data_IF_014894191542
#
_entry.id   IF_014894191542
#
_cell.length_a   1.000
_cell.length_b   1.000
_cell.length_c   1.000
_cell.angle_alpha   90.00
_cell.angle_beta   90.00
_cell.angle_gamma   90.00
#
_symmetry.space_group_name_H-M   'P 1'
#
loop_
_entity.id
_entity.type
_entity.pdbx_description
1 polymer ?
#
# COMPACT_ATOMS: atom_id res chain seq x y z
N UNK A 1 39.69 -16.99 44.95
CA UNK A 1 39.20 -17.23 44.16
C UNK A 1 39.03 -17.46 42.64
N UNK A 2 40.64 -17.73 42.07
CA UNK A 2 41.63 -17.50 41.09
C UNK A 2 41.06 -17.27 40.24
N UNK A 3 41.61 -16.99 39.02
CA UNK A 3 41.29 -16.48 37.90
C UNK A 3 42.09 -17.53 36.92
N UNK A 4 40.66 -18.45 35.90
CA UNK A 4 41.13 -19.40 35.46
C UNK A 4 41.45 -18.72 34.21
N UNK A 5 42.32 -18.18 33.79
CA UNK A 5 42.97 -17.94 32.43
C UNK A 5 43.38 -19.05 31.65
N UNK A 6 42.45 -19.44 30.71
CA UNK A 6 42.62 -20.65 29.86
C UNK A 6 43.66 -20.18 28.93
N UNK A 7 44.21 -20.65 28.84
CA UNK A 7 46.00 -20.66 27.75
C UNK A 7 45.07 -21.28 26.33
N UNK A 8 44.68 -20.16 25.12
CA UNK A 8 44.46 -21.20 23.79
C UNK A 8 45.64 -21.30 23.20
N UNK A 9 46.01 -22.58 22.97
CA UNK A 9 47.21 -23.65 22.32
C UNK A 9 46.94 -23.67 20.96
N UNK A 10 48.01 -22.95 20.44
CA UNK A 10 47.77 -22.49 18.73
C UNK A 10 48.29 -23.92 18.20
N UNK A 11 48.09 -25.28 17.77
CA UNK A 11 47.81 -25.89 17.26
C UNK A 11 46.64 -26.91 17.50
N UNK A 12 45.94 -26.67 16.86
CA UNK A 12 44.92 -27.36 15.99
C UNK A 12 44.23 -26.73 14.82
N UNK A 13 45.22 -27.58 14.02
CA UNK A 13 44.15 -27.12 12.22
C UNK A 13 42.20 -27.96 12.14
N UNK A 14 42.06 -26.85 12.86
CA UNK A 14 40.37 -26.84 12.56
C UNK A 14 40.09 -26.77 11.44
N UNK A 15 40.11 -27.69 10.07
CA UNK A 15 40.00 -27.86 8.95
C UNK A 15 38.56 -26.29 8.48
N UNK A 16 39.05 -25.65 8.32
CA UNK A 16 37.96 -24.63 7.52
C UNK A 16 37.35 -25.64 6.73
N UNK A 17 35.88 -25.98 7.00
CA UNK A 17 35.47 -26.66 6.28
C UNK A 17 34.90 -26.02 5.16
N UNK A 18 34.52 -26.31 3.90
CA UNK A 18 34.57 -25.51 2.43
C UNK A 18 33.47 -24.27 2.29
N UNK A 19 33.82 -23.28 3.20
CA UNK A 19 33.03 -21.57 3.05
C UNK A 19 32.16 -21.95 1.49
N UNK A 20 31.37 -22.79 1.31
CA UNK A 20 30.64 -22.94 -0.01
C UNK A 20 30.23 -21.38 -0.27
N UNK A 21 31.36 -20.93 -1.64
CA UNK A 21 31.20 -19.52 -2.07
C UNK A 21 29.44 -19.54 -2.86
N UNK A 22 28.25 -19.12 -1.68
CA UNK A 22 27.04 -19.19 -2.68
C UNK A 22 27.11 -17.75 -3.22
N UNK A 23 26.85 -17.81 -4.54
CA UNK A 23 26.54 -16.68 -5.79
C UNK A 23 25.14 -15.72 -4.89
N UNK A 24 25.48 -15.01 -4.67
CA UNK A 24 24.45 -13.68 -4.69
C UNK A 24 24.32 -12.56 -5.26
N UNK A 25 22.92 -12.34 -6.01
CA UNK A 25 22.47 -11.68 -6.53
C UNK A 25 21.58 -10.27 -5.72
N UNK A 26 23.06 -9.08 -5.50
CA UNK A 26 21.58 -7.76 -4.91
C UNK A 26 20.83 -7.05 -5.80
N UNK A 27 20.07 -6.83 -5.86
CA UNK A 27 19.04 -5.29 -6.31
C UNK A 27 18.89 -4.75 -5.37
N UNK A 28 19.63 -3.40 -5.40
CA UNK A 28 19.75 -2.47 -3.94
C UNK A 28 19.83 -1.22 -4.92
N UNK A 29 19.27 -0.11 -4.93
CA UNK A 29 17.52 0.09 -4.06
C UNK A 29 16.68 -0.59 -5.23
N UNK A 30 15.59 -1.21 -4.47
CA UNK A 30 14.35 -1.62 -5.62
C UNK A 30 14.09 0.00 -5.82
N UNK A 31 13.71 0.14 -7.08
CA UNK A 31 13.39 1.42 -7.90
C UNK A 31 11.77 1.39 -8.27
N UNK A 32 11.67 2.94 -8.22
CA UNK A 32 10.07 3.19 -8.28
C UNK A 32 8.74 2.53 -7.60
N UNK A 33 9.74 2.23 -6.34
CA UNK A 33 8.50 2.29 -5.37
C UNK A 33 8.65 3.47 -4.55
N UNK A 34 7.77 3.12 -2.66
CA UNK A 34 7.65 4.37 -1.98
C UNK A 34 8.11 3.56 -1.00
N UNK A 35 9.48 4.48 0.14
CA UNK A 35 10.18 3.76 0.81
C UNK A 35 11.51 2.81 0.02
N UNK A 36 12.57 2.19 1.12
CA UNK A 36 13.61 1.68 1.00
C UNK A 36 13.89 0.43 1.15
N UNK A 37 14.03 -0.37 0.35
CA UNK A 37 13.68 -2.13 0.19
C UNK A 37 15.47 -2.52 -0.81
N UNK A 38 15.77 -3.63 -0.50
CA UNK A 38 16.35 -4.47 -1.34
C UNK A 38 15.72 -5.63 -1.99
N UNK A 39 16.47 -6.53 -2.62
CA UNK A 39 16.16 -8.16 -3.05
C UNK A 39 17.55 -8.28 -3.15
N UNK A 40 17.66 -9.79 -2.26
CA UNK A 40 19.10 -10.47 -2.31
C UNK A 40 18.53 -12.14 -2.74
N UNK A 41 19.12 -12.96 -4.02
CA UNK A 41 19.07 -13.40 -4.35
C UNK A 41 20.66 -14.18 -3.75
N UNK A 42 19.63 -15.90 -3.57
CA UNK A 42 20.93 -16.53 -3.46
C UNK A 42 21.28 -17.65 -4.47
N UNK A 43 21.95 -18.15 -4.95
CA UNK A 43 21.96 -19.28 -6.39
C UNK A 43 22.81 -20.59 -5.62
N UNK A 44 22.66 -21.53 -6.12
CA UNK A 44 23.29 -22.62 -5.59
C UNK A 44 24.47 -23.16 -6.43
N UNK A 45 24.99 -24.13 -6.31
CA UNK A 45 26.71 -24.28 -7.12
C UNK A 45 26.14 -24.70 -8.54
N UNK A 46 24.79 -25.03 -8.46
CA UNK A 46 24.57 -24.98 -10.59
C UNK A 46 24.12 -23.83 -10.84
N UNK A 47 24.09 -22.75 -10.17
CA UNK A 47 23.57 -21.31 -10.62
C UNK A 47 21.93 -21.28 -9.86
N UNK A 48 21.05 -22.17 -9.76
CA UNK A 48 19.36 -22.46 -9.58
C UNK A 48 19.61 -21.35 -8.44
N UNK A 49 18.15 -20.43 -8.36
CA UNK A 49 17.82 -19.67 -7.21
C UNK A 49 17.54 -21.01 -5.82
N UNK A 50 18.20 -20.83 -5.19
CA UNK A 50 17.91 -21.50 -3.53
C UNK A 50 16.80 -20.67 -2.63
N UNK A 51 17.27 -19.47 -2.27
CA UNK A 51 16.31 -18.57 -1.52
C UNK A 51 16.53 -17.24 -2.21
N UNK A 52 15.44 -16.42 -2.31
CA UNK A 52 15.08 -14.76 -2.71
C UNK A 52 14.30 -14.07 -1.22
N UNK A 53 15.15 -13.19 -0.88
CA UNK A 53 14.64 -12.28 -0.13
C UNK A 53 14.35 -10.73 -0.47
N UNK A 54 12.99 -10.54 -0.11
CA UNK A 54 12.72 -8.73 -0.40
C UNK A 54 12.50 -8.10 1.20
N UNK A 55 13.38 -7.33 1.13
CA UNK A 55 13.86 -6.71 2.36
C UNK A 55 13.58 -5.45 2.60
N UNK A 56 12.50 -4.75 3.86
CA UNK A 56 12.95 -3.63 3.75
C UNK A 56 13.70 -3.10 4.97
N UNK A 57 14.05 -2.36 4.73
CA UNK A 57 15.68 -1.71 5.34
C UNK A 57 15.72 -0.67 6.33
N UNK A 58 14.10 0.38 6.29
CA UNK A 58 14.00 1.49 7.05
C UNK A 58 12.73 0.95 8.29
N UNK A 59 13.03 1.66 9.48
CA UNK A 59 12.54 1.28 10.50
C UNK A 59 12.41 3.23 11.45
N UNK A 60 11.26 4.21 11.64
CA UNK A 60 11.61 5.13 11.80
C UNK A 60 10.67 5.17 13.47
N UNK A 61 10.36 4.20 13.73
CA UNK A 61 9.67 3.82 15.26
C UNK A 61 8.41 4.90 16.24
N UNK A 62 7.48 4.91 14.82
CA UNK A 62 6.74 6.28 15.25
C UNK A 62 5.56 5.76 16.40
N UNK A 63 5.59 4.36 16.70
CA UNK A 63 4.83 3.76 17.49
C UNK A 63 5.13 3.77 19.20
N UNK A 64 6.52 4.34 19.15
CA UNK A 64 7.56 4.42 20.38
C UNK A 64 7.01 5.95 20.88
N UNK A 65 7.53 6.92 20.03
CA UNK A 65 7.81 8.34 20.02
C UNK A 65 6.33 9.09 20.32
N UNK A 66 5.36 7.98 19.75
CA UNK A 66 4.26 8.68 20.36
C UNK A 66 3.80 8.90 21.06
N UNK A 67 4.02 7.70 21.98
CA UNK A 67 4.02 7.49 23.64
C UNK A 67 4.40 8.80 24.68
N UNK A 68 3.19 9.33 25.24
CA UNK A 68 3.67 10.37 26.30
C UNK A 68 2.64 11.78 25.56
N UNK A 69 2.89 11.67 24.55
CA UNK A 69 2.42 12.94 23.50
C UNK A 69 0.60 13.05 23.27
N UNK A 70 0.14 14.05 23.57
CA UNK A 70 -1.07 14.30 23.65
C UNK A 70 -2.08 13.70 22.32
N UNK A 71 -3.01 13.14 22.05
CA UNK A 71 -3.79 12.73 21.46
C UNK A 71 -4.19 13.09 20.15
N UNK A 72 -4.52 14.04 20.54
CA UNK A 72 -4.84 15.20 19.60
C UNK A 72 -3.56 15.88 18.36
N UNK A 73 -2.98 16.14 18.31
CA UNK A 73 -1.29 15.75 17.77
C UNK A 73 -1.05 14.42 16.84
N UNK A 74 -2.00 13.56 16.91
CA UNK A 74 -1.40 12.51 16.51
C UNK A 74 -2.18 12.79 14.50
N UNK A 75 -3.40 13.27 14.36
CA UNK A 75 -3.37 13.45 13.31
C UNK A 75 -2.16 14.76 12.60
N UNK A 76 -1.70 15.36 13.58
CA UNK A 76 -0.52 16.05 12.47
C UNK A 76 0.55 15.17 12.63
N UNK A 77 1.07 14.23 13.30
CA UNK A 77 2.29 13.42 13.65
C UNK A 77 2.49 12.32 12.64
N UNK A 78 1.41 11.64 12.52
CA UNK A 78 1.04 10.26 11.73
C UNK A 78 1.71 10.52 10.33
N UNK A 79 0.92 11.30 9.83
CA UNK A 79 0.78 11.82 8.40
C UNK A 79 2.13 11.78 7.76
N UNK A 80 3.05 12.07 9.20
CA UNK A 80 4.59 12.15 8.15
C UNK A 80 5.27 10.33 8.48
N UNK A 81 4.28 10.02 8.18
CA UNK A 81 4.78 8.27 8.15
C UNK A 81 4.72 8.06 6.89
N UNK A 82 4.32 8.43 5.85
CA UNK A 82 4.80 8.20 4.45
C UNK A 82 4.25 9.38 3.55
N UNK A 83 5.03 10.12 2.32
CA UNK A 83 5.09 11.00 1.62
C UNK A 83 3.75 11.03 0.65
N UNK A 84 3.41 9.49 0.43
CA UNK A 84 2.60 9.11 -0.74
C UNK A 84 1.09 9.13 0.02
N UNK A 85 0.93 8.44 0.94
CA UNK A 85 -0.42 7.95 1.87
C UNK A 85 -0.64 9.52 2.92
N UNK A 86 -0.16 10.25 3.10
CA UNK A 86 -0.18 11.09 4.42
C UNK A 86 -1.73 11.52 4.64
N UNK A 87 -2.75 11.35 4.00
CA UNK A 87 -4.12 11.63 4.12
C UNK A 87 -4.89 10.24 4.74
N UNK A 88 -4.23 9.36 3.92
CA UNK A 88 -4.93 7.69 4.74
C UNK A 88 -4.18 7.85 5.98
N UNK A 89 -2.69 8.25 6.39
CA UNK A 89 -2.68 8.48 8.00
C UNK A 89 -3.63 9.37 8.64
N UNK A 90 -3.77 10.87 8.48
CA UNK A 90 -4.43 11.64 8.34
C UNK A 90 -6.10 11.62 9.21
N UNK A 91 -7.13 10.60 7.99
CA UNK A 91 -8.04 9.77 8.53
C UNK A 91 -8.07 9.23 9.37
N UNK A 92 -7.12 7.98 9.28
CA UNK A 92 -7.11 6.95 10.47
C UNK A 92 -6.89 7.54 11.88
N UNK A 93 -5.86 8.61 11.98
CA UNK A 93 -5.65 9.10 13.45
C UNK A 93 -6.81 9.67 13.18
N UNK A 94 -7.50 10.98 12.93
CA UNK A 94 -8.77 11.63 12.94
C UNK A 94 -9.59 10.71 13.58
N UNK A 95 -10.20 9.21 13.10
CA UNK A 95 -11.17 8.51 13.61
C UNK A 95 -10.84 7.87 15.04
N UNK A 96 -8.98 7.76 15.41
CA UNK A 96 -8.76 6.97 16.13
C UNK A 96 -8.78 7.97 17.53
N UNK A 97 -8.45 9.59 17.17
CA UNK A 97 -8.67 10.33 18.00
C UNK A 97 -10.75 10.93 18.57
N UNK A 98 -11.56 10.71 17.61
CA UNK A 98 -12.38 11.05 17.81
C UNK A 98 -13.26 9.94 18.86
N UNK A 99 -12.61 8.48 18.23
CA UNK A 99 -13.21 7.23 19.42
C UNK A 99 -12.33 7.41 21.10
N UNK A 100 -11.24 7.93 21.21
CA UNK A 100 -10.60 8.23 22.51
C UNK A 100 -11.54 9.24 23.31
N UNK A 101 -11.64 10.75 22.43
CA UNK A 101 -12.88 11.28 23.02
C UNK A 101 -14.11 11.14 23.45
N UNK A 102 -14.36 9.74 23.00
CA UNK A 102 -16.07 9.54 22.77
C UNK A 102 -16.96 10.50 22.18
N UNK A 103 -16.69 11.17 20.56
CA UNK A 103 -17.25 11.70 20.19
C UNK A 103 -18.00 11.74 18.19
N UNK A 104 -18.71 11.23 18.07
CA UNK A 104 -19.34 11.15 16.91
C UNK A 104 -19.09 12.29 15.96
N UNK A 105 -18.80 12.96 14.85
CA UNK A 105 -18.96 13.57 13.89
C UNK A 105 -19.69 13.66 13.71
N UNK A 106 -20.95 15.43 13.31
CA UNK A 106 -21.61 15.19 12.33
C UNK A 106 -21.46 14.99 11.07
N UNK A 107 -22.59 14.42 10.30
CA UNK A 107 -23.16 14.22 8.98
C UNK A 107 -22.31 14.71 7.98
N UNK A 108 -22.02 16.45 8.08
CA UNK A 108 -21.43 17.17 7.43
C UNK A 108 -19.91 17.05 7.16
N UNK A 109 -19.39 16.70 8.46
CA UNK A 109 -18.01 16.59 8.45
C UNK A 109 -17.70 14.82 8.22
N UNK A 110 -18.25 13.93 8.74
CA UNK A 110 -18.02 12.59 8.25
C UNK A 110 -18.12 12.76 6.67
N UNK A 111 -18.31 13.94 5.61
CA UNK A 111 -18.60 13.07 4.25
C UNK A 111 -17.74 14.25 4.10
N UNK A 112 -17.38 15.20 4.21
CA UNK A 112 -16.03 16.05 3.91
C UNK A 112 -14.91 15.33 4.25
N UNK A 113 -14.84 14.46 5.54
CA UNK A 113 -13.45 13.43 5.74
C UNK A 113 -13.83 12.43 4.66
N UNK A 114 -14.91 11.84 4.05
CA UNK A 114 -14.93 10.90 3.06
C UNK A 114 -14.77 11.46 1.68
N UNK A 115 -15.10 12.53 1.16
CA UNK A 115 -14.92 13.38 0.17
C UNK A 115 -13.08 13.61 -0.15
N UNK A 116 -12.87 14.11 0.70
CA UNK A 116 -11.19 14.15 1.44
C UNK A 116 -10.47 12.76 1.14
N UNK A 117 -10.71 11.52 1.28
CA UNK A 117 -9.93 10.35 1.18
C UNK A 117 -10.37 10.29 -0.11
N UNK A 118 -11.31 9.91 -0.82
CA UNK A 118 -11.49 9.66 -2.11
C UNK A 118 -10.84 10.54 -3.41
N UNK A 119 -10.70 12.00 -2.79
CA UNK A 119 -9.62 12.47 -3.27
C UNK A 119 -8.03 12.38 -3.07
N UNK A 120 -7.44 11.53 -2.27
CA UNK A 120 -6.09 11.48 -1.97
C UNK A 120 -6.48 10.24 -1.92
N UNK A 121 -7.26 8.70 -2.79
CA UNK A 121 -6.94 7.68 -2.84
C UNK A 121 -6.86 7.79 -4.82
N UNK A 122 -7.49 8.77 -5.70
CA UNK A 122 -7.18 9.19 -6.54
C UNK A 122 -6.22 9.52 -7.27
N UNK A 123 -5.78 10.35 -6.56
CA UNK A 123 -4.17 10.98 -6.32
C UNK A 123 -2.64 10.12 -6.08
N UNK A 124 -3.53 9.11 -5.32
CA UNK A 124 -2.60 8.36 -4.76
C UNK A 124 -2.22 6.95 -6.20
N UNK A 125 -3.94 6.51 -6.59
CA UNK A 125 -3.48 5.94 -7.71
C UNK A 125 -3.04 6.23 -9.20
N UNK A 126 -3.11 7.39 -9.36
CA UNK A 126 -2.43 8.08 -10.74
C UNK A 126 -1.46 8.33 -10.76
N UNK A 127 -0.70 8.54 -9.81
CA UNK A 127 0.90 8.33 -8.91
C UNK A 127 1.23 6.68 -9.22
N UNK A 128 1.13 5.77 -8.61
CA UNK A 128 1.36 4.87 -8.60
C UNK A 128 0.78 3.92 -10.60
N UNK A 129 -0.24 3.87 -10.80
CA UNK A 129 -0.11 4.11 -12.10
C UNK A 129 0.76 4.59 -13.04
N UNK A 130 0.81 5.69 -13.11
CA UNK A 130 1.70 6.26 -14.35
C UNK A 130 2.81 6.46 -13.96
N UNK A 131 3.45 7.03 -12.87
CA UNK A 131 4.85 7.35 -12.43
C UNK A 131 5.37 5.99 -12.40
N UNK A 132 4.91 5.03 -11.11
CA UNK A 132 5.61 3.71 -10.70
C UNK A 132 5.36 2.77 -11.85
N UNK A 133 4.08 2.15 -12.14
CA UNK A 133 4.07 1.05 -12.62
C UNK A 133 3.68 0.67 -14.64
N UNK A 134 3.37 2.01 -15.05
CA UNK A 134 3.29 1.75 -16.11
C UNK A 134 4.58 1.96 -16.96
N UNK A 135 5.57 2.58 -16.37
CA UNK A 135 6.57 2.34 -17.44
C UNK A 135 7.37 0.63 -17.66
N UNK A 136 6.86 -0.19 -16.53
CA UNK A 136 7.07 -1.57 -16.91
C UNK A 136 5.92 -2.15 -18.54
N UNK A 137 5.04 -1.60 -18.40
CA UNK A 137 3.99 -2.11 -19.50
C UNK A 137 3.93 -1.37 -20.82
N UNK A 138 4.04 0.59 -20.65
CA UNK A 138 4.28 1.20 -21.83
C UNK A 138 5.63 1.10 -22.45
N UNK A 139 6.28 1.46 -21.66
CA UNK A 139 7.95 1.61 -22.63
C UNK A 139 8.70 -0.13 -22.81
N UNK A 140 8.03 -1.02 -21.46
CA UNK A 140 8.24 -2.57 -21.92
C UNK A 140 9.06 -2.77 -20.82
N UNK A 141 8.96 -4.50 -20.31
CA UNK A 141 9.51 -4.69 -19.29
C UNK A 141 11.36 -4.77 -19.62
N UNK A 142 11.78 -5.38 -21.01
CA UNK A 142 12.96 -5.35 -21.47
C UNK A 142 13.71 -4.18 -21.70
N UNK A 143 13.04 -2.90 -21.64
CA UNK A 143 13.35 -1.23 -22.03
C UNK A 143 14.80 -0.67 -21.12
N UNK A 144 15.59 0.02 -22.18
CA UNK A 144 16.98 0.30 -21.07
C UNK A 144 15.93 1.31 -20.12
N UNK A 145 17.13 0.74 -18.84
CA UNK A 145 16.88 1.73 -17.59
C UNK A 145 16.58 3.07 -17.62
N UNK A 146 17.57 3.71 -18.55
CA UNK A 146 16.98 5.19 -18.81
C UNK A 146 16.01 6.03 -19.62
N UNK A 147 14.93 4.66 -20.24
CA UNK A 147 13.64 5.47 -20.77
C UNK A 147 12.74 4.63 -19.77
N UNK A 148 12.33 3.34 -19.13
CA UNK A 148 12.19 2.63 -18.49
C UNK A 148 11.69 3.59 -17.17
N UNK A 149 10.94 4.80 -17.44
CA UNK A 149 10.51 5.89 -16.36
C UNK A 149 9.41 6.61 -16.77
N UNK A 150 9.06 7.56 -15.80
CA UNK A 150 7.62 8.93 -16.52
C UNK A 150 8.32 9.31 -17.52
N UNK A 151 9.57 9.91 -18.12
CA UNK A 151 10.14 10.57 -19.09
C UNK A 151 10.08 9.49 -20.58
N UNK A 152 10.21 8.36 -19.89
CA UNK A 152 9.69 7.32 -21.48
C UNK A 152 8.30 7.71 -21.59
N UNK A 153 7.55 6.99 -20.58
CA UNK A 153 6.24 6.81 -21.25
C UNK A 153 5.48 8.04 -21.70
N UNK A 154 5.93 9.32 -21.43
CA UNK A 154 5.38 10.92 -22.04
C UNK A 154 6.21 10.78 -23.29
N UNK A 155 6.98 9.94 -23.35
CA UNK A 155 7.51 9.93 -25.13
C UNK A 155 6.91 8.85 -26.10
N UNK A 156 6.32 7.76 -25.22
CA UNK A 156 5.72 6.86 -25.92
C UNK A 156 4.33 7.14 -25.96
N UNK A 157 3.28 7.92 -25.32
CA UNK A 157 1.82 8.36 -25.17
C UNK A 157 1.68 10.11 -25.52
N UNK A 158 2.71 10.49 -26.03
CA UNK A 158 3.10 11.81 -25.99
C UNK A 158 2.76 12.88 -24.83
N UNK A 159 3.08 14.26 -25.20
CA UNK A 159 2.82 15.52 -23.99
C UNK A 159 1.73 15.77 -23.89
N UNK A 160 0.66 15.38 -24.83
CA UNK A 160 -0.99 15.84 -24.12
C UNK A 160 -1.27 14.96 -23.32
N UNK A 161 -0.98 13.39 -23.65
CA UNK A 161 -1.43 12.67 -22.40
C UNK A 161 -0.67 12.16 -21.30
N UNK A 162 0.36 13.25 -20.96
CA UNK A 162 1.48 13.33 -19.97
C UNK A 162 0.62 14.55 -18.81
N UNK A 163 0.63 15.34 -19.89
CA UNK A 163 -0.63 16.31 -19.15
C UNK A 163 -1.78 16.40 -18.80
N UNK A 164 -2.96 15.31 -19.18
CA UNK A 164 -3.73 15.11 -18.75
C UNK A 164 -3.16 14.26 -17.64
N UNK A 165 -2.56 13.19 -17.06
CA UNK A 165 -2.19 13.04 -15.81
C UNK A 165 -2.27 13.72 -14.99
N UNK A 166 -1.04 14.61 -15.03
CA UNK A 166 -0.50 15.41 -14.11
C UNK A 166 -1.70 16.32 -13.85
N UNK A 167 -2.57 17.06 -14.54
CA UNK A 167 -3.47 17.67 -14.59
C UNK A 167 -4.94 17.18 -13.61
N UNK A 168 -4.89 15.48 -13.83
CA UNK A 168 -6.07 14.77 -13.17
C UNK A 168 -5.27 14.78 -11.40
N UNK A 169 -4.41 14.52 -11.60
CA UNK A 169 -3.63 14.42 -10.20
C UNK A 169 -3.36 15.90 -9.37
N UNK A 170 -3.38 16.87 -9.96
CA UNK A 170 -3.10 18.51 -9.44
C UNK A 170 -4.92 18.29 -9.02
N UNK A 171 -5.62 17.90 -9.93
CA UNK A 171 -7.28 18.28 -9.65
C UNK A 171 -7.64 17.34 -7.91
N UNK A 172 -7.28 15.98 -8.34
CA UNK A 172 -7.14 15.28 -7.04
C UNK A 172 -6.50 15.47 -5.59
N UNK A 173 -5.42 16.22 -5.80
CA UNK A 173 -4.55 17.09 -4.88
C UNK A 173 -5.61 18.45 -4.69
N UNK A 174 -5.79 18.69 -5.46
CA UNK A 174 -6.63 20.22 -5.14
C UNK A 174 -7.83 20.19 -4.08
N UNK A 175 -8.83 19.15 -4.26
CA UNK A 175 -9.89 18.48 -3.93
C UNK A 175 -9.77 18.22 -2.53
N UNK A 176 -8.45 17.33 -1.91
CA UNK A 176 -7.43 17.54 -0.69
C UNK A 176 -7.56 18.86 -0.28
N UNK A 177 -6.02 19.50 -0.96
CA UNK A 177 -5.96 20.94 -0.39
C UNK A 177 -7.37 21.94 0.34
N UNK A 178 -8.31 21.99 -0.44
CA UNK A 178 -9.62 22.59 0.02
C UNK A 178 -10.24 22.16 1.50
N UNK A 179 -10.66 20.59 1.40
CA UNK A 179 -11.01 20.20 2.69
C UNK A 179 -9.90 20.19 3.58
N UNK A 180 -8.70 19.57 3.19
CA UNK A 180 -7.54 19.60 4.26
C UNK A 180 -7.03 20.42 4.91
N UNK A 181 -6.94 22.20 4.31
CA UNK A 181 -6.38 23.18 4.18
C UNK A 181 -5.12 22.85 3.87
N UNK A 182 -4.34 22.39 3.93
CA UNK A 182 -3.03 21.96 2.95
C UNK A 182 -3.30 20.75 1.54
N UNK A 183 -2.33 20.71 0.49
CA UNK A 183 -2.39 19.66 -0.48
C UNK A 183 -1.78 18.52 0.54
N UNK A 184 -0.42 18.43 1.26
CA UNK A 184 -0.03 17.70 1.61
C UNK A 184 0.12 17.65 2.88
N UNK A 185 0.08 16.88 4.07
CA UNK A 185 -0.02 16.67 5.42
C UNK A 185 -0.82 17.73 5.90
N UNK A 186 -2.55 17.73 5.46
CA UNK A 186 -3.25 18.37 6.34
C UNK A 186 -4.16 18.49 7.59
N UNK A 187 -4.31 19.48 8.11
CA UNK A 187 -4.62 20.04 9.44
C UNK A 187 -6.36 20.09 9.87
N UNK A 188 -7.20 20.01 8.79
CA UNK A 188 -8.60 20.16 9.15
C UNK A 188 -9.24 19.36 10.10
N UNK A 189 -9.25 18.22 9.96
CA UNK A 189 -9.68 17.51 11.10
C UNK A 189 -9.49 17.14 12.22
N UNK A 190 -9.99 17.83 13.54
CA UNK A 190 -9.79 17.83 15.01
C UNK A 190 -11.03 16.68 15.29
N UNK A 191 -10.76 16.40 16.86
CA UNK A 191 -11.89 16.09 17.34
C UNK A 191 -13.12 16.13 17.27
N UNK A 192 -14.04 14.78 16.89
CA UNK A 192 -15.43 15.28 16.94
C UNK A 192 -15.65 16.16 15.55
N UNK A 193 -15.12 16.08 14.21
CA UNK A 193 -15.27 16.98 13.17
C UNK A 193 -14.41 17.53 12.06
N UNK A 194 -14.59 18.60 12.08
CA UNK A 194 -13.51 19.46 11.00
C UNK A 194 -13.41 21.14 11.49
N UNK A 195 -12.25 21.58 11.43
CA UNK A 195 -12.55 23.24 11.60
C UNK A 195 -12.73 24.62 10.87
N UNK A 196 -13.05 23.87 10.09
CA UNK A 196 -13.82 24.44 8.57
C UNK A 196 -14.29 23.49 7.61
N UNK A 197 -15.63 24.31 6.90
CA UNK A 197 -16.20 23.59 6.10
C UNK A 197 -15.46 23.68 4.72
N UNK A 198 -16.74 23.40 3.80
CA UNK A 198 -16.07 24.25 2.31
C UNK A 198 -17.46 25.42 1.47
N UNK A 199 -17.04 26.37 1.01
CA UNK A 199 -18.21 27.46 0.89
C UNK A 199 -19.05 26.52 -0.25
N UNK A 200 -19.92 27.51 -0.75
CA UNK A 200 -20.59 26.88 -2.06
C UNK A 200 -20.42 27.01 -3.46
N UNK A 201 -18.81 28.14 -3.50
CA UNK A 201 -17.71 28.06 -4.32
C UNK A 201 -16.81 26.87 -4.44
N UNK A 202 -16.11 26.67 -2.97
CA UNK A 202 -15.71 25.39 -3.50
C UNK A 202 -16.06 24.23 -3.33
N UNK A 203 -17.64 23.94 -2.77
CA UNK A 203 -17.94 23.03 -4.11
C UNK A 203 -18.22 22.54 -5.16
N UNK A 204 -18.79 23.87 -5.62
CA UNK A 204 -18.78 23.53 -6.79
C UNK A 204 -17.86 23.48 -7.57
N UNK A 205 -16.89 24.19 -7.52
CA UNK A 205 -15.22 24.00 -7.51
C UNK A 205 -14.91 22.41 -7.71
N UNK A 206 -15.11 21.38 -6.70
CA UNK A 206 -14.69 20.39 -6.23
C UNK A 206 -15.57 19.32 -7.26
N UNK A 207 -16.79 19.52 -7.63
CA UNK A 207 -17.61 18.96 -8.37
C UNK A 207 -17.24 19.15 -9.70
N UNK A 208 -17.06 20.11 -10.22
CA UNK A 208 -16.35 20.32 -11.78
C UNK A 208 -14.85 19.68 -11.55
N UNK A 209 -14.26 19.39 -10.86
CA UNK A 209 -12.49 18.49 -10.81
C UNK A 209 -13.45 16.92 -10.85
N UNK A 210 -14.29 16.86 -9.60
CA UNK A 210 -15.10 15.30 -9.49
C UNK A 210 -15.72 14.63 -10.65
N UNK A 211 -16.07 15.45 -11.64
CA UNK A 211 -16.46 15.27 -12.95
C UNK A 211 -15.48 14.58 -13.71
N UNK A 212 -14.42 15.83 -13.97
CA UNK A 212 -13.30 15.39 -14.68
C UNK A 212 -12.52 14.53 -14.33
N UNK A 213 -12.44 14.14 -13.05
CA UNK A 213 -11.51 12.58 -12.79
C UNK A 213 -12.23 11.49 -12.73
N UNK A 214 -13.74 11.30 -13.16
CA UNK A 214 -14.71 10.18 -13.98
C UNK A 214 -14.48 10.31 -14.93
N UNK A 215 -14.36 11.27 -16.06
CA UNK A 215 -13.55 10.85 -17.57
C UNK A 215 -12.19 10.54 -17.31
N UNK A 216 -11.47 10.95 -16.76
CA UNK A 216 -9.92 10.73 -16.69
C UNK A 216 -9.79 8.96 -16.11
N UNK A 217 -10.45 8.81 -15.15
CA UNK A 217 -10.70 7.25 -14.65
C UNK A 217 -10.97 6.40 -15.71
N UNK A 218 -12.03 6.83 -16.96
CA UNK A 218 -12.66 6.34 -17.71
C UNK A 218 -11.96 6.02 -19.20
N UNK A 219 -10.45 7.02 -19.29
CA UNK A 219 -9.39 7.58 -20.21
C UNK A 219 -8.68 6.63 -19.61
N UNK A 220 -8.55 6.30 -18.49
CA UNK A 220 -7.42 5.64 -17.88
C UNK A 220 -7.61 3.93 -18.10
N UNK A 221 -8.81 3.65 -17.76
CA UNK A 221 -9.77 2.20 -18.05
C UNK A 221 -8.92 1.74 -19.45
N UNK A 222 -9.25 2.80 -20.51
CA UNK A 222 -9.31 2.66 -22.38
C UNK A 222 -7.67 2.03 -21.97
N UNK A 223 -7.14 3.17 -21.68
CA UNK A 223 -5.51 2.90 -21.90
C UNK A 223 -5.28 1.50 -21.72
N UNK A 224 -5.34 1.23 -20.27
CA UNK A 224 -4.98 -0.33 -19.52
C UNK A 224 -5.53 -1.73 -20.67
N UNK A 225 -6.89 -1.11 -21.33
CA UNK A 225 -7.41 -2.34 -22.47
C UNK A 225 -6.79 -2.19 -23.03
N UNK A 226 -5.86 -1.07 -24.15
CA UNK A 226 -5.46 -0.89 -25.33
C UNK A 226 -3.84 -1.69 -24.83
N UNK A 227 -3.14 -1.13 -23.61
CA UNK A 227 -2.13 -1.43 -23.62
C UNK A 227 -1.50 -2.98 -23.42
N UNK A 228 -2.43 -2.90 -22.03
CA UNK A 228 -2.03 -4.65 -21.07
C UNK A 228 -3.59 -5.26 -21.84
N UNK A 229 -3.94 -5.06 -21.82
CA UNK A 229 -5.25 -6.13 -21.99
C UNK A 229 -5.00 -7.11 -23.57
N UNK A 230 -4.81 -5.89 -24.51
CA UNK A 230 -4.72 -6.38 -26.12
C UNK A 230 -3.16 -7.07 -26.28
N UNK A 231 -2.56 -6.58 -25.45
CA UNK A 231 -1.24 -7.78 -25.63
C UNK A 231 -1.12 -8.65 -24.97
N UNK A 232 -0.89 -9.66 -25.75
CA UNK A 232 -1.22 -11.30 -25.47
C UNK A 232 0.31 -11.63 -24.48
N UNK A 233 1.41 -11.30 -24.66
CA UNK A 233 2.13 -11.59 -23.72
C UNK A 233 2.55 -10.70 -22.47
N UNK A 234 1.88 -9.47 -22.25
CA UNK A 234 1.56 -9.32 -21.06
C UNK A 234 0.23 -10.19 -20.45
N UNK A 235 -0.76 -10.41 -20.87
CA UNK A 235 -1.74 -11.05 -20.85
C UNK A 235 -1.39 -12.14 -19.94
N UNK A 236 -0.64 -13.22 -20.34
CA UNK A 236 -0.07 -14.51 -20.51
C UNK A 236 0.59 -14.30 -19.23
N UNK A 237 1.09 -13.20 -18.98
CA UNK A 237 2.41 -13.03 -17.98
C UNK A 237 1.72 -12.91 -17.00
N UNK A 238 0.46 -12.12 -16.64
CA UNK A 238 0.07 -11.61 -15.61
C UNK A 238 -1.21 -12.44 -15.36
N UNK A 239 -1.69 -13.45 -15.78
CA UNK A 239 -2.73 -14.62 -15.87
C UNK A 239 -1.78 -16.01 -15.59
N UNK A 240 -0.84 -15.99 -16.00
CA UNK A 240 0.48 -17.26 -15.81
C UNK A 240 0.51 -17.55 -14.21
N UNK A 241 1.49 -18.15 -14.26
CA UNK A 241 1.58 -18.91 -12.46
C UNK A 241 2.40 -18.23 -12.09
N UNK A 242 4.03 -17.41 -12.59
CA UNK A 242 4.56 -16.83 -12.18
C UNK A 242 4.35 -15.97 -11.10
N UNK A 243 3.20 -15.41 -11.55
CA UNK A 243 2.65 -14.21 -10.54
C UNK A 243 1.56 -14.75 -9.47
N UNK A 244 0.92 -15.88 -10.07
CA UNK A 244 0.01 -16.78 -9.01
C UNK A 244 0.50 -16.80 -7.51
N UNK A 245 -0.73 -16.39 -6.94
CA UNK A 245 -0.50 -16.28 -5.67
C UNK A 245 -2.00 -16.48 -4.09
N UNK A 246 -2.11 -17.94 -4.23
CA UNK A 246 -3.12 -17.93 -3.40
C UNK A 246 -3.42 -17.55 -1.80
N UNK A 247 -3.96 -16.60 -1.50
CA UNK A 247 -3.97 -15.77 -0.07
C UNK A 247 -5.54 -16.03 0.42
N UNK A 248 -5.59 -15.80 1.48
CA UNK A 248 -6.75 -14.61 1.60
C UNK A 248 -6.95 -13.78 1.47
N UNK A 249 -8.23 -12.91 1.18
CA UNK A 249 -8.39 -11.45 0.97
C UNK A 249 -8.93 -10.57 1.72
N UNK A 250 -8.51 -9.13 1.92
CA UNK A 250 -9.22 -8.35 3.21
C UNK A 250 -9.50 -7.03 3.00
N UNK A 251 -10.62 -6.38 2.49
CA UNK A 251 -10.65 -5.27 2.45
C UNK A 251 -11.81 -4.49 3.60
N UNK A 252 -12.01 -3.56 3.50
CA UNK A 252 -13.52 -2.66 4.01
C UNK A 252 -14.84 -2.83 2.94
N UNK A 253 -15.45 -3.08 3.40
CA UNK A 253 -17.25 -3.04 2.71
C UNK A 253 -18.33 -2.54 3.41
N UNK A 254 -19.18 -1.70 2.91
CA UNK A 254 -20.17 -1.45 3.42
C UNK A 254 -21.25 -2.32 3.64
N UNK A 255 -22.44 -1.78 4.68
CA UNK A 255 -23.45 -2.75 4.64
C UNK A 255 -24.48 -3.47 3.90
N UNK A 256 -24.03 -2.72 2.87
CA UNK A 256 -24.32 -3.58 1.42
C UNK A 256 -23.06 -4.80 0.94
N UNK A 257 -22.55 -5.12 1.19
CA UNK A 257 -20.69 -5.98 1.08
C UNK A 257 -20.14 -5.31 -0.27
N UNK A 258 -20.45 -3.94 -0.47
CA UNK A 258 -19.85 -3.22 -1.61
C UNK A 258 -18.53 -2.37 -1.38
N UNK A 259 -17.04 -2.52 -1.98
CA UNK A 259 -16.66 -1.76 -1.36
C UNK A 259 -16.96 -0.65 -1.10
N UNK A 260 -16.20 -0.03 -0.31
CA UNK A 260 -15.79 1.44 0.81
C UNK A 260 -14.47 1.42 1.16
N UNK A 261 -13.72 2.92 1.16
CA UNK A 261 -12.71 3.15 1.45
C UNK A 261 -12.54 3.88 2.90
N UNK A 262 -13.87 4.42 3.35
CA UNK A 262 -14.03 5.01 4.71
C UNK A 262 -14.61 4.86 5.69
N UNK A 263 -15.34 3.55 5.48
CA UNK A 263 -16.88 3.76 6.98
C UNK A 263 -16.94 1.94 6.50
N UNK A 264 -17.34 0.91 7.59
CA UNK A 264 -17.62 -0.15 7.11
C UNK A 264 -17.03 -1.10 7.94
N UNK A 265 -17.53 -2.49 7.84
CA UNK A 265 -16.72 -3.63 8.42
C UNK A 265 -15.56 -4.11 7.19
N UNK A 266 -14.38 -4.58 8.20
CA UNK A 266 -13.32 -5.19 7.53
C UNK A 266 -13.73 -7.02 7.06
N UNK A 267 -13.90 -6.75 5.85
CA UNK A 267 -14.36 -8.89 5.44
C UNK A 267 -12.93 -8.93 5.09
N UNK A 268 -13.00 -10.29 4.99
CA UNK A 268 -11.98 -11.17 4.91
C UNK A 268 -12.64 -12.41 3.93
N UNK A 269 -12.36 -13.12 2.75
CA UNK A 269 -12.45 -14.23 1.95
C UNK A 269 -11.01 -15.41 2.19
N UNK A 270 -11.46 -16.53 1.62
CA UNK A 270 -10.35 -17.23 1.65
C UNK A 270 -10.14 -17.23 0.30
N UNK A 271 -8.83 -17.69 -0.31
CA UNK A 271 -8.23 -18.05 -1.29
C UNK A 271 -9.41 -18.49 -2.62
N UNK A 272 -10.31 -18.76 -2.37
CA UNK A 272 -11.79 -19.76 -3.32
C UNK A 272 -13.09 -18.88 -3.35
N UNK A 273 -13.00 -17.16 -2.70
CA UNK A 273 -13.82 -16.20 -2.51
C UNK A 273 -14.33 -16.83 -1.45
N UNK A 274 -14.61 -17.49 -0.73
CA UNK A 274 -15.78 -18.16 0.79
C UNK A 274 -15.46 -16.47 1.51
N UNK A 275 -16.38 -16.10 2.16
CA UNK A 275 -16.00 -15.01 3.58
C UNK A 275 -15.79 -16.30 4.80
N UNK A 276 -15.18 -15.89 5.59
CA UNK A 276 -14.37 -16.65 6.44
C UNK A 276 -14.11 -15.66 7.90
N UNK A 277 -14.47 -14.35 7.25
CA UNK A 277 -14.64 -13.34 8.46
C UNK A 277 -14.67 -11.97 8.41
N UNK A 278 -15.93 -11.06 8.69
CA UNK A 278 -16.02 -9.90 8.97
C UNK A 278 -16.31 -9.18 10.48
N UNK A 279 -15.56 -7.92 10.61
CA UNK A 279 -15.60 -7.38 11.90
C UNK A 279 -15.55 -5.67 11.92
N UNK A 280 -15.91 -5.28 13.08
CA UNK A 280 -15.26 -3.81 13.15
C UNK A 280 -13.92 -3.56 13.44
N UNK A 281 -13.34 -2.34 12.93
CA UNK A 281 -11.98 -1.98 12.63
C UNK A 281 -11.38 -1.94 14.08
N UNK A 282 -12.79 -1.68 15.49
CA UNK A 282 -11.67 -1.93 16.24
C UNK A 282 -11.36 -2.74 17.40
N UNK A 283 -11.80 -3.74 16.25
CA UNK A 283 -11.56 -5.70 17.05
C UNK A 283 -10.99 -6.17 16.49
N UNK A 284 -9.34 -5.44 15.47
CA UNK A 284 -8.62 -5.72 14.85
C UNK A 284 -7.74 -6.79 15.43
N UNK A 285 -6.96 -6.74 16.98
CA UNK A 285 -6.44 -7.48 17.71
C UNK A 285 -6.38 -8.71 17.91
N UNK A 286 -7.90 -8.97 17.92
CA UNK A 286 -9.04 -10.12 18.21
C UNK A 286 -8.59 -11.15 16.85
N UNK A 287 -8.00 -10.58 15.29
CA UNK A 287 -8.30 -10.98 14.00
C UNK A 287 -6.94 -10.73 13.54
N UNK A 288 -6.11 -9.88 13.93
CA UNK A 288 -4.84 -10.45 13.10
C UNK A 288 -3.62 -9.99 13.84
N UNK A 289 -2.66 -10.87 13.62
CA UNK A 289 -1.63 -11.35 14.65
C UNK A 289 -0.33 -10.94 13.52
N UNK A 290 1.09 -10.23 14.35
CA UNK A 290 2.04 -10.03 13.33
C UNK A 290 3.17 -10.82 14.01
N UNK A 291 4.26 -11.43 12.73
CA UNK A 291 4.72 -12.10 12.40
C UNK A 291 6.43 -11.00 12.50
N UNK A 292 7.28 -11.82 13.16
CA UNK A 292 8.37 -10.82 12.84
C UNK A 292 9.70 -11.96 11.92
N UNK A 293 10.82 -11.56 10.93
CA UNK A 293 11.52 -12.14 10.46
C UNK A 293 12.58 -11.42 10.80
N UNK A 294 14.27 -12.07 11.40
CA UNK A 294 15.48 -11.21 11.48
C UNK A 294 15.98 -10.13 10.20
N UNK A 295 15.61 -10.96 9.26
CA UNK A 295 16.09 -9.99 7.94
C UNK A 295 15.01 -9.03 7.24
N UNK A 296 14.29 -8.33 8.11
CA UNK A 296 13.41 -7.33 7.24
C UNK A 296 12.98 -6.66 8.51
N UNK A 297 12.88 -5.11 8.52
CA UNK A 297 12.08 -4.29 9.35
C UNK A 297 10.89 -4.24 9.30
N UNK A 298 10.32 -5.02 8.14
CA UNK A 298 8.73 -5.34 7.79
C UNK A 298 8.21 -6.31 8.56
N UNK A 299 7.60 -6.10 9.07
CA UNK A 299 6.02 -7.69 9.66
C UNK A 299 6.01 -8.01 8.85
N UNK A 300 5.26 -9.47 8.91
CA UNK A 300 3.98 -10.09 8.52
C UNK A 300 2.83 -10.35 9.31
N UNK A 301 2.42 -9.67 8.65
CA UNK A 301 0.66 -9.87 9.38
C UNK A 301 -0.26 -11.28 8.66
N UNK A 302 -1.04 -12.34 9.82
CA UNK A 302 -1.63 -13.23 9.49
C UNK A 302 -2.56 -13.36 10.29
N UNK A 303 -3.66 -13.96 9.74
CA UNK A 303 -4.79 -14.64 10.46
C UNK A 303 -4.58 -14.91 11.36
N UNK A 304 -5.11 -14.35 12.50
CA UNK A 304 -4.45 -15.13 14.00
C UNK A 304 -5.00 -16.39 14.21
N UNK A 305 -6.50 -16.48 14.09
CA UNK A 305 -7.21 -18.03 14.42
C UNK A 305 -6.71 -18.80 13.36
N UNK A 306 -6.21 -18.64 12.29
CA UNK A 306 -5.29 -19.12 10.96
C UNK A 306 -3.95 -19.94 11.74
N UNK A 307 -3.58 -19.01 11.82
CA UNK A 307 -2.07 -19.16 12.42
C UNK A 307 -1.09 -18.54 10.97
N UNK A 308 0.15 -18.20 12.14
CA UNK A 308 1.48 -18.63 11.39
C UNK A 308 1.80 -19.63 10.58
N UNK A 309 2.05 -19.91 9.19
CA UNK A 309 2.58 -21.36 8.50
C UNK A 309 4.08 -20.96 7.79
N UNK A 310 4.84 -20.22 8.03
CA UNK A 310 5.20 -19.78 7.09
C UNK A 310 4.87 -19.18 5.58
N UNK A 311 5.89 -18.70 4.86
CA UNK A 311 5.44 -18.21 3.60
C UNK A 311 4.63 -19.64 2.37
N UNK A 312 3.85 -19.94 2.91
CA UNK A 312 3.13 -20.58 2.46
C UNK A 312 1.77 -20.25 1.58
N UNK A 313 1.24 -20.46 0.74
CA UNK A 313 -0.04 -19.99 0.33
C UNK A 313 -1.78 -21.24 0.57
N UNK A 314 -2.60 -20.57 0.03
CA UNK A 314 -3.43 -21.84 0.18
C UNK A 314 -4.51 -21.63 1.44
N UNK A 315 -5.48 -22.60 1.49
CA UNK A 315 -6.53 -22.52 2.17
C UNK A 315 -6.40 -22.59 3.64
N UNK A 316 -5.42 -23.20 3.77
CA UNK A 316 -4.83 -23.33 5.38
C UNK A 316 -3.80 -22.48 5.71
N UNK A 317 -2.86 -21.31 5.06
CA UNK A 317 -2.24 -20.46 5.13
C UNK A 317 -3.07 -19.24 6.09
N UNK A 318 -2.73 -18.71 6.88
CA UNK A 318 -2.67 -17.20 8.10
C UNK A 318 -2.46 -16.25 6.91
N UNK A 319 -1.50 -16.12 5.48
CA UNK A 319 -1.72 -15.20 4.99
C UNK A 319 -2.57 -15.05 4.19
N UNK A 320 -2.75 -12.70 4.32
CA UNK A 320 -3.56 -12.45 3.82
C UNK A 320 -2.82 -10.93 2.33
N UNK A 321 -3.87 -10.73 1.41
CA UNK A 321 -3.78 -9.43 0.92
C UNK A 321 -4.45 -8.58 0.99
N UNK A 322 -4.31 -7.59 0.68
CA UNK A 322 -4.76 -6.15 0.83
C UNK A 322 -4.70 -4.93 -0.40
N UNK A 323 -5.46 -4.73 -0.91
CA UNK A 323 -5.27 -3.42 -1.65
C UNK A 323 -4.82 -4.52 -3.02
N UNK A 324 -5.15 -3.58 -4.23
CA UNK A 324 -6.36 -3.10 -4.56
C UNK A 324 -7.12 -4.32 -5.28
N UNK A 325 -6.56 -5.17 -5.55
CA UNK A 325 -7.62 -6.39 -6.12
C UNK A 325 -8.20 -7.34 -5.10
N UNK A 326 -7.49 -7.24 -3.72
CA UNK A 326 -8.03 -8.01 -2.40
C UNK A 326 -9.58 -7.10 -2.21
N UNK A 327 -9.73 -5.94 -2.50
CA UNK A 327 -10.86 -5.03 -2.29
C UNK A 327 -11.72 -5.35 -2.65
N UNK A 328 -11.67 -6.08 -4.37
CA UNK A 328 -12.36 -6.10 -5.25
C UNK A 328 -13.10 -7.97 -4.89
N UNK A 329 -12.04 -8.82 -5.03
CA UNK A 329 -12.49 -9.90 -4.06
C UNK A 329 -13.36 -9.99 -3.05
N UNK A 330 -12.85 -9.58 -2.04
CA UNK A 330 -13.78 -9.20 -0.83
C UNK A 330 -15.35 -8.26 -1.35
N UNK A 331 -15.43 -7.93 -1.94
CA UNK A 331 -16.58 -6.88 -2.62
C UNK A 331 -17.85 -7.97 -3.04
N UNK A 332 -18.78 -7.61 -3.18
CA UNK A 332 -19.96 -7.91 -3.82
C UNK A 332 -20.53 -7.35 -5.06
N UNK A 333 -19.61 -6.42 -4.82
CA UNK A 333 -19.96 -5.00 -5.82
C UNK A 333 -19.44 -3.92 -5.78
N UNK A 334 -19.20 -2.66 -6.37
CA UNK A 334 -18.72 -1.16 -6.95
C UNK A 334 -19.67 -0.66 -5.94
N UNK A 335 -19.79 0.17 -5.27
CA UNK A 335 -20.60 1.71 -4.91
C UNK A 335 -20.92 2.49 -5.56
N UNK A 336 -20.29 2.36 -6.65
CA UNK A 336 -20.93 3.58 -7.87
C UNK A 336 -20.91 2.68 -8.85
N UNK A 337 -21.87 3.10 -9.80
CA UNK A 337 -22.69 2.33 -10.98
C UNK A 337 -22.06 2.20 -12.52
N UNK A 338 -20.75 2.85 -12.16
CA UNK A 338 -19.23 2.96 -13.43
C UNK A 338 -18.72 2.08 -12.93
#
# INVERSE_FOLDING_TARGET
MEEKTTKINPGKNTKIENIKETKEIVIEPVTRLEGHAKIDIFLNDEGNVENAYFQVVELRGFEQFCKGRPVEEMPRIVPRICGVCPGAHFVASSKAVDAVFNVDPPEPAKKLRELYYCGHYLHSHIAHFYALGAPDFIVGPSAPPMERNIIGVINKVGVEIGRKVIEARAQAQKIQEIIGGRATHSINFLPGGIAKGITDEEQKEIEGMAKNLVEFGKFSLQIFEDVVLKNKEYVDLITGDVYQHRTNYMGLVDDNNKINFYEGKVRVVSPDGKEILKFEGKDYLEHIAEHVEPWSYLKFPYLKKIGWKGFVDGLDSGIYRVAPLARLNVADGMATPI
#
